data_IF_257229826944
#
_entry.id   IF_257229826944
#
_cell.length_a   1.000
_cell.length_b   1.000
_cell.length_c   1.000
_cell.angle_alpha   90.00
_cell.angle_beta   90.00
_cell.angle_gamma   90.00
#
_symmetry.space_group_name_H-M   'P 1'
#
loop_
_entity.id
_entity.type
_entity.pdbx_description
1 polymer ?
#
# COMPACT_ATOMS: atom_id res chain seq x y z
N UNK A 1 -8.77 -7.45 29.80
CA UNK A 1 -8.15 -6.14 29.00
C UNK A 1 -7.97 -4.91 29.94
N UNK A 2 -7.39 -4.08 30.22
CA UNK A 2 -7.34 -2.97 30.56
C UNK A 2 -7.49 -1.90 29.47
N UNK A 3 -8.80 -0.65 29.82
CA UNK A 3 -8.84 0.16 29.14
C UNK A 3 -7.05 0.58 27.87
N UNK A 4 -6.37 1.03 28.96
CA UNK A 4 -4.92 1.16 28.09
C UNK A 4 -4.13 0.66 27.25
N UNK A 5 -4.41 -1.53 27.53
CA UNK A 5 -4.07 -2.09 26.35
C UNK A 5 -5.02 -2.21 24.94
N UNK A 6 -6.22 -1.88 25.29
CA UNK A 6 -7.17 -1.63 24.11
C UNK A 6 -7.11 -0.57 23.69
N UNK A 7 -6.46 0.59 24.09
CA UNK A 7 -5.99 1.65 23.37
C UNK A 7 -4.53 1.76 22.35
N UNK A 8 -3.60 1.13 23.09
CA UNK A 8 -2.64 -0.04 21.87
C UNK A 8 -3.32 -0.53 21.33
N UNK A 9 -4.09 -1.15 20.93
CA UNK A 9 -4.41 -2.38 19.98
C UNK A 9 -4.11 -3.94 20.20
N UNK A 10 -3.67 -3.79 21.67
CA UNK A 10 -3.01 -5.36 21.97
C UNK A 10 -4.21 -5.97 21.73
N UNK A 11 -3.75 -7.45 20.77
CA UNK A 11 -4.80 -8.83 20.48
C UNK A 11 -4.91 -9.16 22.12
N UNK A 12 -5.66 -9.99 22.15
CA UNK A 12 -5.89 -10.66 23.67
C UNK A 12 -5.38 -12.01 23.17
N UNK A 13 -5.00 -12.73 24.75
CA UNK A 13 -4.47 -13.97 24.26
C UNK A 13 -5.25 -15.21 23.68
N UNK A 14 -4.38 -15.14 22.43
CA UNK A 14 -4.74 -17.03 21.45
C UNK A 14 -3.93 -18.28 21.57
N UNK A 15 -4.58 -19.11 22.51
CA UNK A 15 -3.30 -20.15 22.39
C UNK A 15 -3.38 -20.80 21.74
N UNK A 16 -4.01 -20.70 20.53
CA UNK A 16 -4.25 -21.23 19.12
C UNK A 16 -3.98 -20.25 17.80
N UNK A 17 -2.42 -20.59 17.40
CA UNK A 17 -2.42 -20.22 16.47
C UNK A 17 -3.47 -20.41 14.94
N UNK A 18 -3.97 -20.24 14.19
CA UNK A 18 -4.24 -20.80 12.87
C UNK A 18 -3.54 -20.64 11.97
N UNK A 19 -2.95 -21.56 11.26
CA UNK A 19 -2.31 -21.79 10.18
C UNK A 19 -3.26 -21.00 8.56
N UNK A 20 -2.47 -19.88 8.09
CA UNK A 20 -3.16 -19.50 7.07
C UNK A 20 -2.51 -19.60 5.63
N UNK A 21 -3.17 -20.74 4.83
CA UNK A 21 -2.40 -20.64 3.32
C UNK A 21 -2.52 -19.23 2.82
N UNK A 22 -2.74 -18.23 3.01
CA UNK A 22 -2.50 -16.64 2.24
C UNK A 22 -1.17 -16.67 2.74
N UNK A 23 -0.85 -16.88 4.02
CA UNK A 23 0.95 -16.57 4.77
C UNK A 23 1.78 -17.51 4.14
N UNK A 24 1.40 -18.49 2.92
CA UNK A 24 2.36 -19.63 2.53
C UNK A 24 3.09 -18.55 1.35
N UNK A 25 4.31 -18.17 1.65
CA UNK A 25 5.66 -17.50 0.98
C UNK A 25 5.96 -18.29 -0.56
N UNK A 26 5.45 -19.69 -0.37
CA UNK A 26 6.29 -20.65 -1.61
C UNK A 26 5.18 -21.31 -2.07
N UNK A 27 3.52 -20.39 -2.13
CA UNK A 27 2.47 -21.02 -2.65
C UNK A 27 2.78 -22.49 -3.37
N UNK A 28 2.73 -22.96 -4.48
CA UNK A 28 2.86 -24.53 -5.08
C UNK A 28 3.98 -24.99 -4.68
N UNK A 29 5.29 -24.30 -4.45
CA UNK A 29 6.29 -24.78 -4.43
C UNK A 29 7.11 -25.40 -3.73
N UNK A 30 6.95 -26.83 -3.21
CA UNK A 30 7.98 -27.28 -1.96
C UNK A 30 9.02 -27.13 -2.34
N UNK A 31 9.85 -26.92 -1.29
CA UNK A 31 10.81 -27.01 -0.97
C UNK A 31 11.65 -28.03 -0.26
N UNK A 32 12.01 -29.01 -0.96
CA UNK A 32 13.09 -30.31 0.15
C UNK A 32 13.58 -30.12 0.82
N UNK A 33 13.86 -30.66 2.09
CA UNK A 33 15.18 -30.36 2.57
C UNK A 33 15.90 -29.37 3.34
N UNK A 34 14.92 -28.31 3.55
CA UNK A 34 15.70 -26.76 3.52
C UNK A 34 16.49 -27.02 4.93
N UNK A 35 17.98 -26.41 5.15
CA UNK A 35 19.15 -26.38 6.22
C UNK A 35 18.82 -25.01 6.61
N UNK A 36 18.73 -24.25 6.05
CA UNK A 36 19.24 -22.93 6.55
C UNK A 36 17.83 -21.78 5.58
N UNK A 37 17.60 -20.71 6.38
CA UNK A 37 16.70 -19.37 5.70
C UNK A 37 17.78 -18.38 5.99
N UNK A 38 17.68 -17.33 5.20
CA UNK A 38 18.94 -16.13 4.89
C UNK A 38 17.38 -15.24 4.79
N UNK A 39 17.21 -13.76 5.36
CA UNK A 39 17.06 -12.94 4.85
C UNK A 39 18.14 -11.80 4.39
N UNK A 40 17.48 -10.52 4.03
CA UNK A 40 18.35 -9.82 3.35
C UNK A 40 17.41 -8.23 3.35
N UNK A 41 18.19 -6.95 3.52
CA UNK A 41 17.46 -6.28 3.04
C UNK A 41 17.58 -5.32 2.28
N UNK A 42 16.55 -4.69 1.23
CA UNK A 42 16.88 -4.43 0.52
C UNK A 42 16.72 -2.87 0.56
N UNK A 43 16.90 -1.95 -0.68
CA UNK A 43 16.99 -0.66 -0.88
C UNK A 43 15.58 0.32 -0.18
N UNK A 44 14.72 -1.09 -0.75
CA UNK A 44 13.25 -0.18 0.16
C UNK A 44 12.61 -0.77 1.51
N UNK A 45 12.28 0.00 2.22
CA UNK A 45 12.08 -0.26 3.91
C UNK A 45 11.33 -1.15 4.10
N UNK A 46 10.01 -1.20 3.54
CA UNK A 46 9.00 -2.59 3.20
C UNK A 46 9.25 -3.70 2.49
N UNK A 47 10.35 -3.80 2.00
CA UNK A 47 10.42 -4.92 1.83
C UNK A 47 11.88 -5.84 1.67
N UNK A 48 12.26 -6.79 1.76
CA UNK A 48 13.21 -8.02 2.37
C UNK A 48 13.34 -9.15 1.18
N UNK A 49 14.29 -9.98 1.43
CA UNK A 49 14.86 -10.90 0.72
C UNK A 49 14.58 -11.96 1.71
N UNK A 50 14.16 -13.14 1.01
CA UNK A 50 14.07 -14.26 1.67
C UNK A 50 15.05 -15.10 0.71
N UNK A 51 15.75 -15.84 1.40
CA UNK A 51 16.84 -16.99 0.58
C UNK A 51 16.72 -18.57 1.46
N UNK A 52 15.99 -19.44 1.04
CA UNK A 52 16.20 -20.63 1.42
C UNK A 52 16.97 -21.73 0.59
N UNK A 53 18.09 -22.28 1.40
CA UNK A 53 18.94 -23.25 0.96
C UNK A 53 19.22 -24.59 1.52
N UNK A 54 19.50 -25.92 1.04
CA UNK A 54 19.23 -27.09 0.98
C UNK A 54 19.84 -27.95 -0.01
N UNK A 55 18.31 -29.18 -0.24
CA UNK A 55 18.23 -30.08 -0.95
C UNK A 55 18.26 -29.03 -2.73
N UNK A 56 16.82 -28.00 -2.61
CA UNK A 56 16.63 -27.20 -3.22
C UNK A 56 16.90 -25.93 -2.78
N UNK A 57 16.72 -24.66 -3.90
CA UNK A 57 17.27 -23.41 -3.74
C UNK A 57 15.53 -22.31 -3.92
N UNK A 58 15.34 -21.84 -3.16
CA UNK A 58 14.54 -20.91 -3.04
C UNK A 58 14.68 -19.95 -2.98
N UNK A 59 14.37 -18.85 -3.57
CA UNK A 59 14.16 -16.87 -3.75
C UNK A 59 13.03 -16.41 -3.82
N UNK A 60 12.54 -15.42 -2.77
CA UNK A 60 11.60 -14.90 -3.11
C UNK A 60 11.51 -13.01 -2.00
N UNK A 61 11.31 -12.20 -2.87
CA UNK A 61 10.97 -11.03 -2.09
C UNK A 61 9.60 -11.15 -1.43
N UNK A 62 9.84 -11.15 -0.10
CA UNK A 62 8.20 -10.63 0.76
C UNK A 62 8.60 -8.83 0.94
N UNK A 63 7.09 -8.35 1.41
CA UNK A 63 6.84 -7.55 1.89
C UNK A 63 5.51 -7.53 2.66
N UNK A 64 6.45 -7.90 4.59
CA UNK A 64 5.29 -8.06 5.28
C UNK A 64 3.94 -6.94 5.99
N UNK A 65 4.58 -5.75 5.86
CA UNK A 65 3.43 -4.83 5.28
C UNK A 65 2.85 -3.96 4.33
N UNK A 66 2.90 -4.57 3.41
CA UNK A 66 2.83 -4.58 2.28
C UNK A 66 3.42 -3.07 1.89
N UNK A 67 3.73 -3.10 0.31
CA UNK A 67 4.77 -2.07 -0.21
C UNK A 67 4.43 -0.82 -0.28
N UNK A 68 4.65 0.18 1.41
CA UNK A 68 4.02 1.42 1.87
C UNK A 68 5.35 2.26 0.93
N UNK A 69 6.44 2.41 0.94
CA UNK A 69 7.25 2.99 -0.26
C UNK A 69 7.31 2.93 -1.64
N UNK A 70 5.69 2.20 -2.07
CA UNK A 70 5.94 2.26 -3.61
C UNK A 70 4.50 2.69 -4.04
N UNK A 71 4.37 3.07 -4.75
CA UNK A 71 3.04 3.31 -5.10
C UNK A 71 2.42 1.99 -6.10
N UNK A 72 0.90 1.92 -5.47
CA UNK A 72 0.65 0.32 -5.86
C UNK A 72 0.46 0.90 -7.23
N UNK A 73 0.42 -1.22 -7.57
CA UNK A 73 0.39 -1.08 -9.29
C UNK A 73 -0.78 -1.20 -9.98
N UNK A 74 -1.85 -0.96 -9.02
CA UNK A 74 -3.45 -0.88 -9.43
C UNK A 74 -3.78 1.16 -9.33
N UNK A 75 -3.00 1.68 -9.21
CA UNK A 75 -2.94 3.22 -9.21
C UNK A 75 -3.65 3.90 -10.19
N UNK A 76 -4.99 4.53 -10.32
CA UNK A 76 -5.62 4.96 -11.35
C UNK A 76 -5.23 6.96 -11.86
N UNK A 77 -4.26 6.55 -12.30
CA UNK A 77 -3.62 7.67 -12.71
C UNK A 77 -4.70 8.90 -13.44
N UNK A 78 -5.68 8.33 -14.40
CA UNK A 78 -6.48 8.68 -15.06
C UNK A 78 -7.24 9.73 -14.50
N UNK A 79 -7.75 8.91 -13.15
CA UNK A 79 -8.89 9.53 -12.42
C UNK A 79 -8.37 10.88 -11.60
N UNK A 80 -6.91 10.69 -11.54
CA UNK A 80 -6.09 12.27 -10.63
C UNK A 80 -6.06 13.12 -12.10
N UNK A 81 -5.68 12.68 -12.89
CA UNK A 81 -5.51 13.85 -14.19
C UNK A 81 -6.97 14.47 -14.57
N UNK A 82 -7.80 13.74 -14.87
CA UNK A 82 -9.30 13.84 -15.28
C UNK A 82 -9.77 15.17 -13.88
N UNK A 83 -9.68 14.88 -12.73
CA UNK A 83 -10.15 15.62 -11.94
C UNK A 83 -9.46 16.59 -11.69
N UNK A 84 -7.88 16.82 -11.60
CA UNK A 84 -7.08 17.83 -11.61
C UNK A 84 -7.27 18.70 -13.28
N UNK A 85 -7.62 18.16 -14.39
CA UNK A 85 -8.15 19.26 -15.54
C UNK A 85 -9.37 19.67 -15.17
N UNK A 86 -10.34 19.26 -14.86
CA UNK A 86 -11.61 19.28 -14.95
C UNK A 86 -11.49 20.31 -13.33
N UNK A 87 -10.64 20.74 -12.63
CA UNK A 87 -10.71 21.59 -11.90
C UNK A 87 -9.86 23.06 -12.40
N UNK A 88 -8.87 22.89 -13.24
CA UNK A 88 -8.11 23.55 -13.82
C UNK A 88 -9.19 24.89 -14.52
N UNK A 89 -10.49 23.86 -15.59
CA UNK A 89 -11.10 24.38 -16.75
C UNK A 89 -12.29 24.82 -15.52
N UNK A 90 -12.95 24.74 -14.49
CA UNK A 90 -13.84 24.70 -13.87
C UNK A 90 -13.26 26.23 -13.00
N UNK A 91 -12.34 26.21 -12.81
CA UNK A 91 -11.79 27.79 -12.01
C UNK A 91 -11.63 28.95 -13.40
N UNK A 92 -11.05 28.21 -13.96
CA UNK A 92 -10.99 29.49 -15.50
C UNK A 92 -12.25 30.42 -15.65
N UNK A 93 -13.46 28.72 -16.32
CA UNK A 93 -14.41 29.60 -16.12
C UNK A 93 -15.17 30.62 -15.01
N UNK A 94 -15.00 29.61 -14.08
CA UNK A 94 -15.83 30.74 -12.27
C UNK A 94 -14.82 31.94 -12.20
N UNK A 95 -13.92 31.93 -12.44
CA UNK A 95 -13.48 33.43 -12.73
C UNK A 95 -13.81 34.19 -13.90
N UNK A 96 -14.15 33.75 -15.09
CA UNK A 96 -14.52 34.58 -16.02
C UNK A 96 -15.91 34.71 -15.61
N UNK A 97 -16.29 34.03 -15.11
CA UNK A 97 -18.34 34.34 -14.85
C UNK A 97 -18.07 35.39 -13.75
N UNK A 98 -17.41 34.84 -12.80
CA UNK A 98 -17.03 36.09 -11.64
C UNK A 98 -16.36 37.78 -12.13
N UNK A 99 -15.57 37.57 -12.85
CA UNK A 99 -15.46 39.42 -13.46
C UNK A 99 -16.59 39.44 -14.59
N UNK A 100 -16.94 38.96 -14.94
CA UNK A 100 -18.51 39.16 -16.11
C UNK A 100 -19.62 39.56 -14.95
N UNK A 101 -19.98 38.96 -13.84
CA UNK A 101 -21.32 39.38 -12.83
C UNK A 101 -20.74 40.57 -12.03
N UNK A 102 -19.39 40.64 -11.86
CA UNK A 102 -18.49 41.91 -11.23
C UNK A 102 -19.20 43.31 -11.66
N UNK A 103 -18.48 43.52 -13.10
CA UNK A 103 -19.07 44.62 -14.03
C UNK A 103 -20.73 44.22 -14.33
N UNK A 104 -21.12 43.58 -14.49
CA UNK A 104 -22.98 43.61 -14.32
C UNK A 104 -23.62 44.44 -13.07
N UNK A 105 -23.09 44.26 -12.17
CA UNK A 105 -23.24 44.85 -10.89
C UNK A 105 -23.50 46.17 -10.97
N UNK A 106 -21.69 46.51 -11.35
CA UNK A 106 -21.26 48.01 -11.09
C UNK A 106 -21.78 48.70 -12.04
N UNK A 107 -22.95 47.96 -13.25
CA UNK A 107 -23.57 49.16 -14.08
C UNK A 107 -24.89 48.95 -13.61
N UNK A 108 -26.11 48.61 -12.77
CA UNK A 108 -27.05 47.95 -11.95
C UNK A 108 -27.03 49.36 -11.23
#
# INVERSE_FOLDING_TARGET
>A
MTPELMEEGVHPYAPVLPFSDQSMITYNQSVMRIRAIRTAPTGLESTGLVFAYGLDLFFTRISPSQTYDLLKEDFDYTAIATVTLGMIIASIICCRLATRRAVLRAWA
#
